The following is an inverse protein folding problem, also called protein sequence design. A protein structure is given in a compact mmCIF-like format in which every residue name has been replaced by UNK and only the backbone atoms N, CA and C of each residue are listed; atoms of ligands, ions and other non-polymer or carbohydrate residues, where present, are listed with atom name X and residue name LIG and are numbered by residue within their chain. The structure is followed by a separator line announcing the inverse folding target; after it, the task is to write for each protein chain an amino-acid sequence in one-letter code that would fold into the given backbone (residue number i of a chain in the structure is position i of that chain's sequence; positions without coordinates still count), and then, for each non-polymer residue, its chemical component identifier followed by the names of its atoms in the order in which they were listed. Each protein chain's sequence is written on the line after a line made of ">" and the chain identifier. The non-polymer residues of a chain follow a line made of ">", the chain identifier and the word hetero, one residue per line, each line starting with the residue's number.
data_IF_395886159770
#
_entry.id   IF_395886159770
#
_cell.length_a   1.000
_cell.length_b   1.000
_cell.length_c   1.000
_cell.angle_alpha   90.00
_cell.angle_beta   90.00
_cell.angle_gamma   90.00
#
_symmetry.space_group_name_H-M   'P 1'
#
loop_
_entity.id
_entity.type
_entity.pdbx_description
1 polymer ?
#
# COMPACT_ATOMS: atom_id res chain seq x y z
N UNK A 1 36.44 20.26 15.36
CA UNK A 1 34.93 20.73 14.59
C UNK A 1 36.43 21.14 13.21
N UNK A 2 35.66 20.67 12.09
CA UNK A 2 36.29 20.40 10.89
C UNK A 2 35.96 22.07 9.94
N UNK A 3 36.73 23.44 9.53
CA UNK A 3 36.38 23.77 9.30
C UNK A 3 35.73 23.43 7.88
N UNK A 4 35.10 23.90 7.57
CA UNK A 4 34.15 23.39 6.40
C UNK A 4 34.66 24.89 4.77
N UNK A 5 35.33 23.93 3.75
CA UNK A 5 35.33 24.81 2.41
C UNK A 5 34.77 25.93 2.03
N UNK A 6 34.55 27.08 2.09
CA UNK A 6 34.01 27.72 1.67
C UNK A 6 33.62 28.16 -0.04
N UNK A 7 32.67 27.54 -1.02
CA UNK A 7 32.87 27.14 -2.24
C UNK A 7 31.42 27.80 -2.59
N UNK A 8 30.85 28.53 -3.66
CA UNK A 8 29.63 28.88 -4.09
C UNK A 8 28.72 27.73 -4.43
N UNK A 9 27.48 27.99 -3.96
CA UNK A 9 26.38 26.97 -4.07
C UNK A 9 26.18 26.07 -5.47
N UNK A 10 25.98 25.10 -5.93
CA UNK A 10 26.30 24.14 -6.97
C UNK A 10 27.55 23.45 -7.49
N UNK A 11 28.65 24.08 -6.51
CA UNK A 11 29.94 23.35 -7.47
C UNK A 11 30.84 22.98 -5.93
N UNK A 12 30.01 22.19 -4.81
CA UNK A 12 30.65 21.13 -4.12
C UNK A 12 30.52 20.06 -4.73
N UNK A 13 31.55 19.34 -4.29
CA UNK A 13 32.01 17.77 -4.78
C UNK A 13 30.37 16.99 -3.89
N UNK A 14 30.14 15.99 -4.47
CA UNK A 14 28.78 15.16 -4.24
C UNK A 14 29.49 13.81 -4.24
N UNK A 15 29.10 13.35 -3.20
CA UNK A 15 29.24 11.96 -3.28
C UNK A 15 28.22 10.62 -4.39
N UNK A 16 26.94 11.62 -4.52
CA UNK A 16 26.02 11.31 -5.75
C UNK A 16 26.65 11.28 -6.78
N UNK A 17 26.14 10.35 -7.90
CA UNK A 17 26.75 10.08 -8.82
C UNK A 17 25.03 10.04 -9.87
N UNK A 18 25.12 10.46 -10.95
CA UNK A 18 23.86 10.17 -11.79
C UNK A 18 23.87 8.24 -11.71
N UNK A 19 25.11 7.22 -11.68
CA UNK A 19 24.94 5.68 -11.63
C UNK A 19 23.89 5.56 -10.35
N UNK A 20 24.66 5.69 -9.11
CA UNK A 20 24.14 5.88 -7.81
C UNK A 20 22.24 6.30 -7.46
N UNK A 21 21.82 7.39 -8.57
CA UNK A 21 20.69 7.72 -8.50
C UNK A 21 19.28 6.51 -9.53
N UNK A 22 19.90 5.42 -10.37
CA UNK A 22 19.76 4.53 -10.71
C UNK A 22 20.15 2.81 -10.28
N UNK A 23 20.71 2.93 -9.74
CA UNK A 23 21.07 1.44 -8.85
C UNK A 23 20.00 0.55 -7.51
N UNK A 24 19.17 1.67 -7.11
CA UNK A 24 18.16 1.30 -5.99
C UNK A 24 17.31 0.27 -6.34
N UNK A 25 16.90 -0.77 -5.74
CA UNK A 25 15.87 -1.46 -5.57
C UNK A 25 14.67 -0.38 -5.95
N UNK A 26 13.45 -0.77 -6.23
CA UNK A 26 12.18 -0.38 -5.67
C UNK A 26 11.21 -1.45 -4.79
N UNK A 27 10.31 -0.97 -3.99
CA UNK A 27 9.68 -1.78 -3.38
C UNK A 27 7.91 -1.42 -3.62
N UNK A 28 7.02 -2.67 -4.19
CA UNK A 28 5.91 -2.00 -4.44
C UNK A 28 4.68 -3.08 -3.73
N UNK A 29 5.26 -3.36 -2.99
CA UNK A 29 4.27 -4.12 -1.92
C UNK A 29 4.79 -5.02 -1.25
N UNK A 30 4.23 -5.52 0.12
CA UNK A 30 4.42 -6.47 0.97
C UNK A 30 3.74 -6.45 1.96
N UNK A 31 3.44 -8.61 2.18
CA UNK A 31 2.43 -8.68 3.16
C UNK A 31 2.64 -10.34 3.81
N UNK A 32 2.12 -10.39 4.77
CA UNK A 32 2.26 -11.42 5.81
C UNK A 32 1.76 -12.93 4.80
N UNK A 33 2.51 -14.13 5.20
CA UNK A 33 1.88 -15.29 4.83
C UNK A 33 0.55 -15.42 6.11
N UNK A 34 -0.62 -16.14 6.37
CA UNK A 34 -1.36 -16.35 7.23
C UNK A 34 -0.77 -16.90 8.31
N UNK A 35 0.45 -17.50 8.50
CA UNK A 35 0.93 -18.01 9.41
C UNK A 35 1.25 -17.00 10.81
N UNK A 36 1.95 -15.89 9.64
CA UNK A 36 2.01 -14.69 10.36
C UNK A 36 3.37 -14.68 10.30
N UNK A 37 4.49 -15.59 10.49
CA UNK A 37 5.75 -16.38 10.46
C UNK A 37 6.32 -15.32 9.02
N UNK A 38 6.38 -15.45 7.80
CA UNK A 38 6.59 -15.82 6.67
C UNK A 38 6.11 -14.07 5.88
N UNK A 39 7.28 -13.17 5.57
CA UNK A 39 7.08 -11.84 4.77
C UNK A 39 7.66 -12.56 3.61
N UNK A 40 6.46 -11.59 2.57
CA UNK A 40 7.04 -11.63 1.30
C UNK A 40 6.84 -10.05 0.81
N UNK A 41 7.86 -9.91 -0.18
CA UNK A 41 7.26 -8.20 -0.57
C UNK A 41 8.16 -8.72 -2.24
N UNK A 42 7.76 -7.41 -3.19
CA UNK A 42 7.83 -7.39 -4.13
C UNK A 42 9.18 -6.30 -4.41
N UNK A 43 10.04 -6.62 -5.34
CA UNK A 43 11.02 -6.03 -5.76
C UNK A 43 11.40 -5.66 -6.88
N UNK A 44 11.17 -4.63 -8.03
CA UNK A 44 11.53 -4.02 -8.87
C UNK A 44 12.84 -3.99 -9.11
N UNK A 45 13.51 -4.99 -9.91
CA UNK A 45 14.49 -4.63 -10.31
C UNK A 45 14.98 -4.91 -11.78
N UNK A 46 15.61 -3.40 -12.30
CA UNK A 46 15.08 -3.26 -13.27
C UNK A 46 14.38 -2.94 -13.57
N UNK A 47 14.19 -4.01 -15.20
CA UNK A 47 12.45 -4.13 -15.90
C UNK A 47 11.69 -5.25 -15.40
N UNK A 48 11.75 -5.84 -14.13
CA UNK A 48 11.38 -7.25 -13.79
C UNK A 48 10.93 -7.20 -12.22
N UNK A 49 9.43 -7.06 -11.98
CA UNK A 49 9.10 -7.46 -10.65
C UNK A 49 9.67 -9.44 -10.50
N UNK A 50 10.74 -9.12 -9.03
CA UNK A 50 10.60 -10.08 -8.09
C UNK A 50 9.64 -10.53 -6.73
N UNK A 51 8.93 -11.54 -6.96
CA UNK A 51 8.69 -11.50 -5.43
C UNK A 51 10.20 -12.37 -4.13
N UNK A 52 10.24 -11.55 -3.17
CA UNK A 52 11.19 -12.33 -2.47
C UNK A 52 10.20 -13.12 -0.99
N UNK A 53 10.36 -13.79 -0.18
CA UNK A 53 10.21 -13.90 0.63
C UNK A 53 11.38 -14.28 1.78
N UNK A 54 11.20 -13.95 3.43
CA UNK A 54 11.84 -14.41 4.19
C UNK A 54 11.10 -14.73 5.21
N UNK A 55 11.36 -16.12 6.05
CA UNK A 55 10.86 -16.40 7.26
C UNK A 55 11.26 -14.90 8.31
N UNK A 56 11.32 -15.06 9.15
CA UNK A 56 11.36 -13.97 10.46
C UNK A 56 12.61 -14.49 10.81
N UNK A 57 13.74 -13.61 10.91
CA UNK A 57 14.99 -13.74 11.31
C UNK A 57 16.00 -14.50 10.40
N UNK A 58 15.55 -15.30 9.14
CA UNK A 58 15.93 -16.20 8.02
C UNK A 58 16.48 -14.68 7.22
N UNK A 59 16.96 -15.61 6.26
CA UNK A 59 17.59 -14.87 4.91
C UNK A 59 16.80 -14.59 4.25
N UNK A 60 16.24 -13.85 3.28
CA UNK A 60 15.40 -13.50 1.92
C UNK A 60 15.82 -14.41 1.13
N UNK A 61 14.54 -15.23 0.37
CA UNK A 61 15.05 -16.32 -1.01
C UNK A 61 14.24 -14.89 -2.01
N UNK A 62 14.40 -15.08 -3.17
CA UNK A 62 13.78 -15.14 -4.36
C UNK A 62 13.24 -16.14 -4.58
N UNK A 63 11.73 -15.82 -5.26
CA UNK A 63 10.16 -16.98 -5.51
C UNK A 63 10.29 -16.94 -7.19
N UNK A 64 10.15 -16.40 -7.46
CA UNK A 64 9.75 -15.82 -9.36
C UNK A 64 10.78 -15.30 -9.81
N UNK A 65 11.78 -16.39 -9.88
CA UNK A 65 13.17 -16.22 -10.72
C UNK A 65 12.88 -15.78 -11.71
N UNK A 66 11.72 -16.87 -13.13
CA UNK A 66 11.86 -16.32 -14.15
C UNK A 66 10.32 -15.82 -14.78
N UNK A 67 9.89 -15.38 -13.75
CA UNK A 67 8.79 -14.67 -14.17
C UNK A 67 8.38 -13.49 -13.75
N UNK A 68 8.11 -12.38 -14.76
CA UNK A 68 7.94 -10.87 -14.09
C UNK A 68 6.65 -10.39 -13.17
N UNK A 69 6.84 -10.58 -11.79
CA UNK A 69 5.15 -10.07 -10.87
C UNK A 69 4.91 -8.77 -11.59
N UNK A 70 4.20 -8.31 -12.20
CA UNK A 70 3.30 -6.93 -12.51
C UNK A 70 1.90 -6.85 -12.98
N UNK A 71 1.44 -6.57 -12.10
CA UNK A 71 -0.23 -6.11 -12.22
C UNK A 71 -0.50 -4.74 -12.73
N UNK A 72 -1.43 -5.12 -14.47
CA UNK A 72 -1.10 -3.56 -15.37
C UNK A 72 -2.69 -3.14 -15.57
N UNK A 73 -3.77 -3.52 -14.58
CA UNK A 73 -4.72 -2.74 -14.19
C UNK A 73 -4.86 -1.77 -13.98
N UNK A 74 -5.83 -0.45 -15.10
CA UNK A 74 -5.19 1.07 -14.32
C UNK A 74 -3.71 1.17 -14.41
N UNK A 75 -2.91 2.02 -13.56
CA UNK A 75 -1.50 2.28 -13.06
C UNK A 75 -0.72 1.23 -12.65
N UNK A 76 -1.49 0.15 -12.11
CA UNK A 76 -0.58 -1.38 -11.70
C UNK A 76 -1.20 -1.31 -10.46
N UNK A 77 -0.36 -2.24 -9.45
CA UNK A 77 -0.78 -2.24 -7.73
C UNK A 77 -1.13 -4.07 -7.80
N UNK A 78 -1.78 -3.98 -6.60
CA UNK A 78 -2.13 -5.04 -6.20
C UNK A 78 -1.59 -6.43 -6.60
N UNK A 79 -0.44 -6.85 -6.55
CA UNK A 79 0.11 -7.50 -7.91
C UNK A 79 0.01 -9.36 -7.43
N UNK A 80 0.03 -9.42 -5.83
CA UNK A 80 0.15 -10.41 -5.36
C UNK A 80 -0.27 -10.33 -4.19
N UNK A 81 -1.24 -11.61 -3.32
CA UNK A 81 -1.61 -11.70 -1.87
C UNK A 81 -0.89 -13.22 -1.61
N UNK A 82 -0.82 -13.87 -0.10
CA UNK A 82 0.10 -14.85 0.10
C UNK A 82 -1.29 -15.40 0.75
N UNK A 83 -1.51 -16.45 1.39
CA UNK A 83 -1.97 -17.22 1.94
C UNK A 83 -1.91 -18.95 2.19
N UNK A 84 -1.87 -19.54 3.46
CA UNK A 84 -1.80 -20.74 4.07
C UNK A 84 -0.28 -21.01 2.87
N UNK A 85 1.22 -20.69 3.21
CA UNK A 85 2.29 -21.45 2.52
C UNK A 85 1.85 -21.02 1.27
N UNK A 86 1.13 -20.02 0.15
CA UNK A 86 1.47 -19.85 -0.94
C UNK A 86 1.61 -18.55 -1.31
N UNK A 87 2.04 -18.08 -2.52
CA UNK A 87 1.62 -16.76 -2.89
C UNK A 87 1.00 -16.64 -4.44
N UNK A 88 -0.17 -16.10 -4.26
CA UNK A 88 -0.48 -15.78 -5.72
C UNK A 88 -0.61 -14.44 -6.60
N UNK A 89 0.09 -13.83 -7.80
CA UNK A 89 1.03 -13.32 -8.18
C UNK A 89 0.27 -13.07 -9.86
N UNK A 90 0.44 -11.98 -10.25
CA UNK A 90 -0.15 -11.90 -11.45
C UNK A 90 0.98 -11.35 -12.16
N UNK A 91 1.31 -12.60 -12.95
CA UNK A 91 2.69 -11.97 -14.17
C UNK A 91 2.74 -11.06 -15.15
N UNK A 92 2.99 -10.24 -15.64
CA UNK A 92 3.27 -9.37 -16.51
C UNK A 92 2.52 -10.14 -17.63
N UNK A 93 2.13 -10.53 -18.36
CA UNK A 93 1.12 -11.01 -19.14
C UNK A 93 -0.32 -11.69 -18.93
N UNK A 94 -0.46 -10.76 -17.35
CA UNK A 94 -2.02 -11.05 -16.82
C UNK A 94 -2.43 -12.02 -16.07
N UNK A 95 -1.60 -13.16 -16.53
CA UNK A 95 -2.31 -14.48 -16.10
C UNK A 95 -1.62 -14.53 -14.46
N UNK A 96 -3.05 -15.02 -13.38
CA UNK A 96 -2.86 -15.39 -12.44
C UNK A 96 -2.15 -16.55 -12.06
N UNK A 97 -0.76 -16.41 -11.57
CA UNK A 97 0.30 -17.87 -11.26
C UNK A 97 0.04 -18.18 -9.33
N UNK A 98 -0.22 -19.42 -9.07
CA UNK A 98 0.25 -19.85 -7.76
C UNK A 98 1.64 -20.19 -8.08
N UNK A 99 2.18 -20.14 -6.57
CA UNK A 99 3.32 -21.16 -5.94
C UNK A 99 4.05 -21.11 -4.25
N UNK A 100 3.92 -22.39 -4.02
CA UNK A 100 4.49 -22.22 -2.50
C UNK A 100 5.50 -21.81 -2.24
N UNK A 101 5.76 -21.09 -1.24
CA UNK A 101 6.57 -20.32 -0.26
C UNK A 101 7.87 -20.98 0.02
N UNK A 102 7.89 -22.56 0.00
CA UNK A 102 8.68 -23.37 0.15
C UNK A 102 9.19 -24.40 -0.84
N UNK A 103 8.45 -24.32 -1.54
CA UNK A 103 9.06 -25.52 -2.72
C UNK A 103 8.65 -25.13 -4.31
N UNK A 104 9.08 -25.81 -5.34
CA UNK A 104 8.01 -25.90 -6.63
C UNK A 104 8.64 -24.82 -7.24
N UNK A 105 7.79 -24.85 -8.69
CA UNK A 105 7.99 -23.93 -9.50
C UNK A 105 6.62 -23.12 -9.65
N UNK A 106 6.33 -22.05 -10.01
CA UNK A 106 5.14 -21.45 -10.06
C UNK A 106 4.28 -22.02 -11.39
N UNK A 107 2.73 -22.31 -11.09
CA UNK A 107 1.92 -22.84 -12.06
C UNK A 107 0.79 -22.07 -12.03
N UNK A 108 0.57 -21.87 -13.53
CA UNK A 108 -0.82 -20.83 -14.09
C UNK A 108 -2.37 -21.39 -13.62
N UNK A 109 -3.06 -20.25 -13.07
CA UNK A 109 -4.52 -20.51 -12.36
C UNK A 109 -5.51 -19.96 -13.72
N UNK A 110 -4.59 -19.20 -14.31
CA UNK A 110 -5.82 -18.63 -15.56
C UNK A 110 -5.14 -18.88 -16.61
N UNK A 111 -6.21 -19.10 -17.84
CA UNK A 111 -4.99 -18.59 -18.90
C UNK A 111 -4.58 -17.17 -19.66
N UNK A 112 -4.07 -16.76 -20.61
CA UNK A 112 -3.21 -15.82 -20.61
C UNK A 112 -3.69 -14.82 -21.75
N UNK A 113 -5.01 -14.22 -20.50
CA UNK A 113 -6.09 -13.10 -21.12
C UNK A 113 -6.75 -12.21 -20.41
N UNK A 114 -6.33 -10.93 -21.26
CA UNK A 114 -6.34 -9.60 -20.38
C UNK A 114 -5.61 -9.55 -19.24
N UNK A 115 -6.44 -8.02 -18.11
CA UNK A 115 -5.20 -8.04 -17.55
C UNK A 115 -5.42 -8.44 -15.91
N UNK A 116 -5.13 -8.69 -15.19
CA UNK A 116 -5.81 -8.92 -13.50
C UNK A 116 -4.84 -7.79 -12.47
N UNK A 117 -5.31 -7.55 -11.11
CA UNK A 117 -4.68 -7.27 -10.48
C UNK A 117 -5.55 -7.52 -9.35
N UNK A 118 -5.12 -7.18 -7.65
CA UNK A 118 -5.75 -7.46 -6.55
C UNK A 118 -5.98 -8.98 -6.29
N UNK A 119 -5.27 -9.89 -5.85
CA UNK A 119 -5.94 -11.11 -6.01
C UNK A 119 -6.35 -11.21 -4.01
N UNK A 120 -7.28 -11.63 -3.96
CA UNK A 120 -7.56 -11.75 -2.81
C UNK A 120 -8.18 -13.78 -2.54
N UNK A 121 -7.44 -14.08 -1.29
CA UNK A 121 -7.70 -15.36 -1.31
C UNK A 121 -9.27 -16.07 -0.42
N UNK A 122 -9.77 -16.88 -0.09
CA UNK A 122 -10.99 -17.29 0.28
C UNK A 122 -10.41 -17.31 1.53
N UNK A 123 -11.20 -17.64 3.09
CA UNK A 123 -10.52 -17.77 4.24
C UNK A 123 -10.62 -19.39 4.17
N UNK A 124 -11.49 -19.91 3.23
CA UNK A 124 -11.01 -21.30 3.34
C UNK A 124 -9.88 -21.98 2.05
N UNK A 125 -9.50 -21.41 1.87
CA UNK A 125 -7.90 -21.37 0.59
C UNK A 125 -8.45 -21.95 -0.30
N UNK A 126 -9.65 -22.00 -0.79
CA UNK A 126 -10.43 -22.79 -2.08
C UNK A 126 -10.67 -21.35 -3.49
N UNK A 127 -10.74 -20.70 -3.27
CA UNK A 127 -11.03 -19.77 -4.05
C UNK A 127 -10.39 -18.46 -4.08
N UNK A 128 -9.76 -17.70 -5.42
CA UNK A 128 -8.67 -16.53 -5.27
C UNK A 128 -10.02 -15.36 -5.86
N UNK A 129 -10.15 -14.38 -5.52
CA UNK A 129 -10.96 -13.54 -6.03
C UNK A 129 -9.74 -12.08 -7.08
N UNK A 130 -10.33 -11.75 -8.17
CA UNK A 130 -8.87 -11.04 -8.74
C UNK A 130 -10.23 -9.68 -9.38
N UNK A 131 -9.56 -8.53 -9.57
CA UNK A 131 -10.01 -7.56 -10.35
C UNK A 131 -9.11 -7.47 -11.81
N UNK A 132 -10.48 -8.56 -13.07
CA UNK A 132 -9.83 -8.81 -14.24
C UNK A 132 -10.80 -7.43 -15.30
N UNK A 133 -9.42 -7.37 -15.98
CA UNK A 133 -9.79 -6.23 -17.05
C UNK A 133 -9.54 -6.91 -18.45
N UNK A 134 -11.15 -6.82 -19.30
CA UNK A 134 -10.52 -7.14 -20.90
C UNK A 134 -11.48 -6.61 -21.52
N UNK A 135 -10.82 -5.73 -22.94
CA UNK A 135 -11.63 -4.84 -23.60
C UNK A 135 -12.30 -3.60 -23.25
N UNK A 136 -11.39 -3.32 -22.18
CA UNK A 136 -11.88 -2.13 -21.10
C UNK A 136 -12.80 -2.36 -20.48
N UNK A 137 -13.43 -3.37 -19.88
CA UNK A 137 -14.07 -3.82 -18.87
C UNK A 137 -13.45 -4.45 -17.64
N UNK A 138 -13.88 -3.58 -16.67
CA UNK A 138 -13.30 -4.33 -15.64
C UNK A 138 -14.41 -5.42 -15.29
N UNK A 139 -14.06 -6.07 -14.26
CA UNK A 139 -15.17 -7.09 -13.14
C UNK A 139 -14.03 -7.88 -12.38
N UNK A 140 -15.30 -8.48 -11.15
CA UNK A 140 -14.35 -9.25 -10.20
C UNK A 140 -14.72 -10.45 -10.78
N UNK A 141 -13.48 -11.47 -10.89
CA UNK A 141 -13.45 -12.48 -11.72
C UNK A 141 -13.08 -13.59 -10.06
N UNK A 142 -13.62 -14.68 -10.19
CA UNK A 142 -13.25 -16.15 -9.32
C UNK A 142 -12.42 -17.18 -9.59
N UNK A 143 -11.49 -17.35 -9.17
CA UNK A 143 -10.26 -18.86 -10.14
C UNK A 143 -10.82 -19.81 -8.96
N UNK A 144 -10.35 -20.77 -8.95
CA UNK A 144 -9.89 -21.80 -8.23
C UNK A 144 -8.67 -21.81 -7.75
N UNK A 145 -8.39 -21.85 -6.31
CA UNK A 145 -7.12 -21.43 -5.98
C UNK A 145 -6.13 -23.08 -6.47
N UNK A 146 -6.51 -24.01 -6.95
CA UNK A 146 -6.03 -25.12 -7.34
C UNK A 146 -5.47 -25.42 -9.21
N UNK A 147 -6.60 -24.20 -9.36
CA UNK A 147 -6.69 -24.17 -11.15
C UNK A 147 -7.60 -25.52 -11.78
N UNK A 148 -8.30 -26.45 -11.22
CA UNK A 148 -8.85 -27.30 -11.56
C UNK A 148 -10.30 -26.80 -12.34
N UNK A 149 -10.87 -25.62 -11.65
CA UNK A 149 -11.91 -24.91 -12.71
C UNK A 149 -11.62 -23.68 -13.48
N UNK A 150 -11.89 -23.95 -14.50
CA UNK A 150 -12.18 -22.21 -15.41
C UNK A 150 -12.97 -21.07 -14.62
N UNK A 151 -11.48 -20.10 -15.09
CA UNK A 151 -12.08 -18.75 -14.28
C UNK A 151 -13.38 -18.09 -14.56
N UNK A 152 -14.16 -17.65 -13.81
CA UNK A 152 -15.73 -16.87 -13.79
C UNK A 152 -15.65 -15.93 -13.98
N UNK A 153 -16.42 -14.72 -14.35
CA UNK A 153 -16.69 -13.46 -13.79
C UNK A 153 -17.89 -13.82 -12.67
N UNK A 154 -17.35 -12.78 -11.68
CA UNK A 154 -18.06 -13.51 -10.27
C UNK A 154 -19.18 -12.05 -10.12
N UNK A 155 -19.14 -10.53 -10.41
CA UNK A 155 -19.65 -9.41 -10.52
C UNK A 155 -18.99 -8.74 -11.99
N UNK A 156 -19.64 -7.97 -12.40
CA UNK A 156 -19.53 -7.27 -13.72
C UNK A 156 -20.95 -5.81 -13.78
N UNK A 157 -20.99 -4.73 -14.50
CA UNK A 157 -21.77 -4.02 -14.69
C UNK A 157 -21.17 -2.78 -14.52
N UNK A 158 -20.11 -2.57 -13.91
CA UNK A 158 -19.33 -1.13 -13.77
C UNK A 158 -18.35 -1.14 -14.32
N UNK A 159 -17.54 0.06 -14.88
CA UNK A 159 -16.50 0.29 -15.49
C UNK A 159 -15.17 0.01 -14.53
N UNK A 160 -14.98 0.28 -13.53
CA UNK A 160 -13.97 0.19 -12.35
C UNK A 160 -14.15 -0.62 -11.51
N UNK A 161 -13.40 -1.59 -10.95
CA UNK A 161 -13.38 -2.48 -9.55
C UNK A 161 -11.71 -2.43 -8.76
N UNK A 162 -12.08 -2.03 -7.87
CA UNK A 162 -10.83 -2.45 -6.82
C UNK A 162 -11.12 -2.94 -5.64
N UNK A 163 -9.72 -3.60 -4.85
CA UNK A 163 -9.93 -4.22 -3.37
C UNK A 163 -10.89 -5.16 -3.26
N UNK A 164 -11.06 -6.13 -3.70
CA UNK A 164 -12.04 -7.39 -3.42
C UNK A 164 -11.52 -7.63 -2.07
N UNK A 165 -12.66 -8.33 -1.55
CA UNK A 165 -11.44 -8.77 -0.14
C UNK A 165 -13.36 -9.25 0.50
N UNK A 166 -12.42 -10.77 1.13
CA UNK A 166 -13.46 -11.86 1.74
C UNK A 166 -13.57 -11.25 2.94
N UNK A 167 -14.75 -12.03 3.57
CA UNK A 167 -15.61 -11.89 4.75
C UNK A 167 -15.00 -12.72 5.22
N UNK A 168 -14.46 -12.82 6.57
CA UNK A 168 -14.03 -14.01 7.83
C UNK A 168 -14.64 -15.68 7.25
N UNK A 169 -15.93 -15.11 7.60
CA UNK A 169 -16.74 -16.86 7.13
C UNK A 169 -16.70 -17.33 5.27
N UNK A 170 -16.53 -16.43 4.83
CA UNK A 170 -16.53 -17.15 3.48
C UNK A 170 -17.65 -17.32 2.45
N UNK A 171 -18.63 -16.05 3.47
CA UNK A 171 -19.81 -16.19 2.99
C UNK A 171 -20.22 -14.90 1.53
N UNK A 172 -19.61 -14.22 2.01
CA UNK A 172 -20.00 -12.30 1.86
C UNK A 172 -18.43 -11.70 1.08
N UNK A 173 -18.50 -10.52 0.41
CA UNK A 173 -17.42 -10.76 0.04
C UNK A 173 -17.77 -8.62 -0.31
N UNK A 174 -16.54 -8.04 0.12
CA UNK A 174 -16.63 -6.67 -0.72
C UNK A 174 -15.72 -5.90 -1.34
N UNK A 175 -16.07 -5.26 -1.69
CA UNK A 175 -15.36 -4.41 -2.99
C UNK A 175 -15.62 -2.70 -3.08
N UNK A 176 -14.65 -2.09 -4.15
CA UNK A 176 -15.20 -0.81 -4.62
C UNK A 176 -15.39 -0.66 -5.78
N UNK A 177 -16.23 0.38 -6.69
CA UNK A 177 -16.66 -0.08 -7.94
C UNK A 177 -17.08 1.66 -8.04
N UNK A 178 -16.58 2.04 -9.24
CA UNK A 178 -17.30 3.36 -9.60
C UNK A 178 -17.32 3.47 -11.28
N UNK A 179 -17.84 4.28 -11.72
CA UNK A 179 -18.26 4.47 -13.06
C UNK A 179 -17.53 5.74 -13.77
N UNK A 180 -17.40 5.92 -15.04
CA UNK A 180 -17.33 7.21 -15.56
C UNK A 180 -18.56 8.06 -15.35
N UNK A 181 -18.23 9.45 -15.34
CA UNK A 181 -17.13 10.77 -15.41
C UNK A 181 -16.26 10.22 -13.92
N UNK A 182 -16.35 9.49 -13.28
CA UNK A 182 -15.42 9.66 -12.04
C UNK A 182 -14.62 9.30 -12.15
N UNK A 183 -13.42 10.07 -11.67
CA UNK A 183 -11.83 9.47 -11.07
C UNK A 183 -12.25 8.59 -9.63
N UNK A 184 -11.51 7.52 -8.78
CA UNK A 184 -11.99 7.14 -7.51
C UNK A 184 -11.33 7.91 -6.36
N UNK A 185 -10.75 9.12 -6.76
CA UNK A 185 -11.02 10.24 -5.38
C UNK A 185 -12.15 11.07 -5.44
N UNK A 186 -13.07 11.23 -6.74
CA UNK A 186 -14.26 11.97 -7.19
C UNK A 186 -15.82 11.85 -6.01
N UNK A 187 -15.37 10.28 -6.54
CA UNK A 187 -16.81 9.54 -5.88
C UNK A 187 -16.43 7.74 -6.32
N UNK A 188 -16.62 7.18 -5.40
CA UNK A 188 -17.01 5.82 -5.49
C UNK A 188 -17.91 4.72 -4.85
N UNK A 189 -18.50 3.84 -4.32
CA UNK A 189 -19.05 3.03 -3.96
C UNK A 189 -18.46 1.40 -3.55
N UNK A 190 -18.65 1.74 -2.39
CA UNK A 190 -18.57 0.08 -1.41
C UNK A 190 -19.34 -0.68 -1.21
N UNK A 191 -19.56 -1.91 -1.97
CA UNK A 191 -20.79 -2.76 -2.31
C UNK A 191 -20.56 -4.13 -1.29
N UNK A 192 -21.54 -4.57 -1.34
CA UNK A 192 -21.18 -6.05 -0.23
C UNK A 192 -22.19 -7.05 -0.96
N UNK A 193 -21.79 -7.94 -1.36
CA UNK A 193 -22.50 -9.36 -1.81
C UNK A 193 -22.76 -10.58 -0.86
N UNK A 194 -23.58 -11.28 -0.94
CA UNK A 194 -23.79 -12.57 -0.21
C UNK A 194 -23.36 -13.35 -1.30
N UNK A 195 -22.71 -14.46 -1.04
CA UNK A 195 -22.19 -15.65 -1.55
C UNK A 195 -23.01 -17.14 -1.31
N UNK A 196 -23.93 -17.90 -1.66
CA UNK A 196 -24.03 -19.30 -2.27
C UNK A 196 -22.99 -20.12 -2.44
N UNK A 197 -22.83 -21.14 -1.50
CA UNK A 197 -21.63 -22.11 -1.87
C UNK A 197 -22.52 -23.37 -2.05
N UNK A 198 -22.75 -24.26 -3.36
CA UNK A 198 -23.10 -25.44 -3.57
C UNK A 198 -22.00 -26.46 -3.53
N UNK A 199 -21.79 -26.29 -2.19
CA UNK A 199 -21.05 -27.78 -1.82
C UNK A 199 -20.14 -28.70 -2.81
N UNK A 200 -19.17 -27.77 -3.59
CA UNK A 200 -17.86 -28.14 -4.59
C UNK A 200 -18.52 -27.48 -6.12
N UNK A 201 -19.42 -26.07 -5.88
CA UNK A 201 -18.93 -25.87 -7.60
C UNK A 201 -18.56 -24.56 -6.65
N UNK A 202 -18.16 -23.41 -7.72
CA UNK A 202 -17.95 -22.35 -7.55
C UNK A 202 -19.23 -21.42 -6.94
N UNK A 203 -18.73 -20.16 -5.95
CA UNK A 203 -19.16 -19.73 -5.50
C UNK A 203 -20.64 -18.70 -5.86
N UNK A 204 -21.41 -18.70 -5.96
CA UNK A 204 -22.18 -17.49 -6.77
C UNK A 204 -22.94 -16.47 -5.73
N UNK A 205 -23.32 -14.99 -6.47
CA UNK A 205 -23.59 -14.36 -5.90
C UNK A 205 -24.91 -13.81 -5.55
N UNK A 206 -25.40 -14.34 -4.55
CA UNK A 206 -27.29 -14.14 -4.60
C UNK A 206 -27.76 -12.97 -4.30
N UNK A 207 -27.09 -12.06 -3.62
CA UNK A 207 -27.37 -10.18 -3.34
C UNK A 207 -26.36 -9.51 -3.42
N UNK A 208 -26.63 -8.32 -3.85
CA UNK A 208 -25.53 -7.30 -4.09
C UNK A 208 -26.14 -5.53 -3.02
N UNK A 209 -25.47 -4.97 -2.50
CA UNK A 209 -26.16 -3.85 -1.70
C UNK A 209 -24.59 -2.78 -1.93
N UNK A 210 -25.25 -1.70 -1.88
CA UNK A 210 -24.12 -0.71 -1.96
C UNK A 210 -24.47 0.12 -0.45
N UNK A 211 -23.11 -0.19 0.23
CA UNK A 211 -23.85 0.40 1.76
C UNK A 211 -22.70 1.80 1.77
N UNK A 212 -21.98 1.70 1.39
CA UNK A 212 -21.41 3.46 1.07
C UNK A 212 -20.50 4.14 0.16
N UNK A 213 -20.94 5.37 -0.05
CA UNK A 213 -20.12 6.40 -1.22
C UNK A 213 -21.05 6.46 -2.34
N UNK A 214 -21.14 7.44 -3.24
CA UNK A 214 -21.70 8.12 -4.15
C UNK A 214 -21.34 8.62 -4.91
N UNK A 215 -21.65 9.64 -6.03
CA UNK A 215 -20.86 10.12 -6.95
C UNK A 215 -19.61 10.93 -6.68
N UNK A 216 -20.04 11.81 -5.61
CA UNK A 216 -19.31 12.87 -4.87
C UNK A 216 -18.52 12.48 -3.20
N UNK A 217 -18.59 11.03 -3.19
CA UNK A 217 -18.03 10.94 -2.15
C UNK A 217 -17.42 9.59 -2.50
N UNK A 218 -15.83 9.95 -2.03
CA UNK A 218 -15.26 8.94 -2.05
C UNK A 218 -14.58 7.72 -0.96
N UNK A 219 -15.08 6.56 -1.70
CA UNK A 219 -14.55 5.37 -0.32
C UNK A 219 -13.28 4.54 -1.16
N UNK A 220 -12.62 4.19 -0.31
CA UNK A 220 -11.26 3.74 -0.36
C UNK A 220 -10.81 2.41 0.74
N UNK A 221 -10.30 1.43 0.15
CA UNK A 221 -9.98 0.38 1.02
C UNK A 221 -11.04 -0.83 1.82
N UNK A 222 -11.77 -1.00 2.05
CA UNK A 222 -12.65 -1.65 2.61
C UNK A 222 -11.65 -2.93 3.42
N UNK A 223 -12.01 -3.03 4.48
CA UNK A 223 -11.36 -3.82 5.07
C UNK A 223 -12.47 -4.72 6.05
N UNK A 224 -12.83 -6.16 6.18
CA UNK A 224 -13.64 -6.96 7.24
C UNK A 224 -12.86 -6.73 9.35
N UNK A 225 -13.19 -6.61 9.89
CA UNK A 225 -12.63 -7.08 10.92
C UNK A 225 -12.63 -8.48 11.42
N UNK A 226 -11.29 -8.93 11.61
CA UNK A 226 -11.30 -10.72 12.09
C UNK A 226 -12.38 -11.41 12.42
N UNK A 227 -13.19 -10.94 13.51
CA UNK A 227 -14.15 -11.07 14.08
C UNK A 227 -15.80 -11.31 13.16
N UNK A 228 -15.22 -10.82 11.97
CA UNK A 228 -16.43 -10.46 10.97
C UNK A 228 -17.45 -9.55 11.38
N UNK A 229 -17.50 -9.07 12.35
CA UNK A 229 -18.50 -8.14 13.16
C UNK A 229 -19.13 -6.69 12.59
N UNK A 230 -17.66 -5.93 11.48
CA UNK A 230 -17.92 -4.89 11.13
C UNK A 230 -16.97 -5.11 9.47
N UNK A 231 -16.96 -4.03 9.29
CA UNK A 231 -16.53 -3.74 8.09
C UNK A 231 -16.07 -2.35 7.94
N UNK A 232 -14.32 -1.64 7.56
CA UNK A 232 -13.54 -0.76 8.70
C UNK A 232 -13.70 -0.23 6.60
N UNK A 233 -13.66 0.99 6.41
CA UNK A 233 -13.24 1.95 5.14
C UNK A 233 -12.87 3.02 5.34
N UNK A 234 -12.72 3.72 4.26
CA UNK A 234 -12.22 4.86 4.50
C UNK A 234 -12.81 6.17 3.51
N UNK A 235 -13.66 6.95 4.47
CA UNK A 235 -14.86 8.11 3.70
C UNK A 235 -13.92 9.77 3.38
N UNK A 236 -14.36 10.12 2.15
CA UNK A 236 -14.36 11.87 2.47
C UNK A 236 -15.10 12.51 2.69
N UNK A 237 -16.25 11.83 3.42
CA UNK A 237 -17.64 12.17 3.37
C UNK A 237 -17.37 13.99 4.72
N UNK A 238 -16.66 13.76 5.53
CA UNK A 238 -16.39 14.82 6.09
C UNK A 238 -15.26 16.08 5.71
N UNK A 239 -15.36 15.93 4.10
CA UNK A 239 -14.31 16.48 3.64
C UNK A 239 -12.46 16.28 3.53
N UNK A 240 -12.27 15.13 4.12
CA UNK A 240 -11.11 14.38 4.83
C UNK A 240 -10.96 13.15 4.87
N UNK A 241 -10.47 12.27 4.07
CA UNK A 241 -10.20 10.76 4.20
C UNK A 241 -10.10 10.06 5.78
N UNK A 242 -11.24 9.62 6.44
CA UNK A 242 -11.41 9.58 7.44
C UNK A 242 -11.87 8.18 7.82
N UNK A 243 -11.57 6.96 8.86
CA UNK A 243 -12.06 5.52 8.84
C UNK A 243 -12.97 5.75 9.49
N UNK A 244 -14.01 4.92 8.91
CA UNK A 244 -15.59 4.54 9.18
C UNK A 244 -15.24 3.39 9.52
N UNK A 245 -16.61 2.98 10.48
CA UNK A 245 -16.83 1.14 10.61
C UNK A 245 -18.32 1.25 10.30
N UNK A 246 -18.30 0.09 9.36
CA UNK A 246 -20.04 -0.16 9.64
C UNK A 246 -19.88 -1.90 10.32
N UNK A 247 -21.59 -1.55 11.45
CA UNK A 247 -21.77 -2.68 11.89
C UNK A 247 -22.84 -4.03 10.81
N UNK A 248 -22.27 -4.92 10.59
CA UNK A 248 -22.69 -5.37 9.63
C UNK A 248 -24.10 -6.38 9.91
N UNK A 249 -24.08 -6.44 11.20
CA UNK A 249 -25.52 -6.85 11.60
C UNK A 249 -26.69 -5.78 11.73
N UNK A 250 -26.30 -4.42 12.67
CA UNK A 250 -27.39 -2.88 12.43
C UNK A 250 -27.26 -2.69 11.45
N UNK A 251 -26.82 -2.74 10.35
CA UNK A 251 -26.25 -1.92 8.95
C UNK A 251 -26.30 -0.13 9.22
N UNK A 252 -25.32 0.06 10.03
CA UNK A 252 -25.20 1.10 10.78
C UNK A 252 -23.51 1.75 10.35
N UNK A 253 -23.23 2.85 10.39
CA UNK A 253 -21.99 3.69 9.97
C UNK A 253 -21.64 4.46 11.07
N UNK A 254 -20.29 4.14 11.58
CA UNK A 254 -19.75 5.21 11.80
C UNK A 254 -18.27 6.01 11.88
N UNK A 255 -17.99 6.84 11.89
CA UNK A 255 -16.83 7.71 11.94
C UNK A 255 -15.66 6.89 13.11
N UNK A 256 -14.26 6.48 12.99
CA UNK A 256 -13.80 6.28 14.01
C UNK A 256 -12.55 7.59 14.32
N UNK A 257 -12.55 8.33 13.15
CA UNK A 257 -11.50 9.63 12.58
C UNK A 257 -13.03 10.56 12.41
N UNK A 258 -12.44 12.06 13.20
CA UNK A 258 -12.98 13.24 12.34
C UNK A 258 -12.13 14.11 12.56
N UNK A 259 -10.51 14.06 11.78
CA UNK A 259 -9.57 14.70 11.56
C UNK A 259 -9.40 15.77 10.39
N UNK A 260 -9.25 16.65 10.48
CA UNK A 260 -8.42 17.54 8.98
C UNK A 260 -7.46 17.06 8.74
N UNK A 261 -7.16 15.87 8.16
CA UNK A 261 -5.98 15.22 7.64
C UNK A 261 -6.74 13.92 7.19
N UNK A 262 -5.35 13.41 6.18
CA UNK A 262 -5.73 12.40 5.38
C UNK A 262 -4.84 10.74 5.73
N UNK A 263 -6.17 10.01 5.95
CA UNK A 263 -5.47 8.91 5.70
C UNK A 263 -5.86 7.71 4.85
N UNK A 264 -6.37 8.79 3.83
CA UNK A 264 -6.21 8.14 2.42
C UNK A 264 -5.45 8.78 1.65
N UNK A 265 -5.37 8.32 0.31
CA UNK A 265 -4.87 8.43 -0.69
C UNK A 265 -5.66 8.33 -2.22
N UNK A 266 -5.15 9.11 -2.81
CA UNK A 266 -5.72 9.24 -4.25
C UNK A 266 -5.43 7.46 -4.95
N UNK A 267 -7.10 6.85 -4.90
CA UNK A 267 -6.55 5.38 -5.35
C UNK A 267 -6.35 4.82 -6.83
N UNK A 268 -4.47 5.53 -7.23
CA UNK A 268 -4.65 5.66 -8.84
C UNK A 268 -3.83 4.00 -8.91
N UNK A 269 -3.22 3.02 -8.22
CA UNK A 269 -3.02 1.93 -8.18
C UNK A 269 -3.72 1.10 -7.24
N UNK A 270 -4.14 -0.19 -7.92
CA UNK A 270 -4.42 -1.49 -6.82
C UNK A 270 -3.88 -1.92 -5.65
N UNK A 271 -4.74 -2.65 -4.61
CA UNK A 271 -4.11 -3.14 -3.60
C UNK A 271 -3.43 -1.76 -2.79
N UNK A 272 -3.89 -1.03 -2.79
CA UNK A 272 -3.14 -0.16 -1.97
C UNK A 272 -3.67 -0.09 0.01
N UNK A 273 -2.66 -0.90 0.11
CA UNK A 273 -3.28 -0.21 1.97
C UNK A 273 -2.62 1.01 2.78
N UNK A 274 -3.01 1.89 3.76
CA UNK A 274 -3.16 2.51 4.64
C UNK A 274 -3.61 2.30 6.07
N UNK A 275 -4.29 1.89 6.41
CA UNK A 275 -4.71 0.50 7.83
C UNK A 275 -4.39 -0.68 7.25
N UNK A 276 -4.77 -0.87 9.05
CA UNK A 276 -5.40 -2.54 8.83
C UNK A 276 -5.66 -3.04 10.62
N UNK A 277 -5.88 -3.83 10.74
CA UNK A 277 -6.69 -4.46 12.37
C UNK A 277 -5.48 -5.19 12.84
N UNK A 278 -5.02 -5.20 14.46
CA UNK A 278 -4.68 -5.69 14.94
C UNK A 278 -4.93 -7.28 14.97
N UNK A 279 -4.06 -8.33 15.34
CA UNK A 279 -4.64 -9.57 14.87
C UNK A 279 -6.04 -10.21 15.89
N UNK A 280 -6.05 -9.28 17.60
CA UNK A 280 -6.91 -8.91 17.95
C UNK A 280 -8.18 -9.03 17.81
N UNK A 281 -7.96 -8.18 17.04
CA UNK A 281 -8.92 -7.07 16.44
C UNK A 281 -9.73 -5.97 17.00
N UNK A 282 -8.59 -5.44 18.22
CA UNK A 282 -9.28 -4.42 19.15
C UNK A 282 -8.60 -2.97 18.37
N UNK A 283 -7.70 -3.12 17.90
CA UNK A 283 -6.77 -1.83 16.95
C UNK A 283 -6.59 -2.03 16.17
N UNK A 284 -6.94 -0.66 15.90
CA UNK A 284 -6.59 -0.13 14.04
C UNK A 284 -5.15 0.80 13.63
N UNK A 285 -3.88 -0.07 13.13
CA UNK A 285 -3.12 1.12 12.94
C UNK A 285 -3.05 1.17 11.56
N UNK A 286 -2.68 2.46 11.36
CA UNK A 286 -3.42 3.66 9.96
C UNK A 286 -1.97 4.55 10.13
N UNK A 287 -1.95 4.76 8.77
CA UNK A 287 -0.64 5.89 8.23
C UNK A 287 -1.53 7.05 7.96
N UNK A 288 -1.40 8.50 8.41
CA UNK A 288 -1.77 9.28 8.69
C UNK A 288 -0.54 10.27 7.62
N UNK A 289 -1.38 11.29 6.71
CA UNK A 289 -0.56 12.31 6.14
C UNK A 289 -0.59 14.04 6.48
N UNK A 290 0.21 14.37 7.08
CA UNK A 290 0.66 15.52 8.09
C UNK A 290 2.00 16.14 7.40
N UNK A 291 1.36 17.09 6.23
CA UNK A 291 1.99 18.28 5.31
C UNK A 291 3.16 17.20 4.69
N UNK A 292 2.93 15.82 4.19
CA UNK A 292 3.92 15.56 3.04
C UNK A 292 4.45 14.09 4.25
N UNK A 293 4.51 14.14 5.81
CA UNK A 293 5.09 13.16 6.87
C UNK A 293 4.28 12.14 6.91
N UNK A 294 4.18 10.74 6.25
CA UNK A 294 3.26 9.48 6.72
C UNK A 294 3.69 8.97 7.58
N UNK A 295 2.97 8.65 8.76
CA UNK A 295 3.24 8.15 10.66
C UNK A 295 2.28 7.40 10.82
N UNK A 296 3.07 6.54 11.85
CA UNK A 296 2.34 5.59 12.22
C UNK A 296 1.05 6.16 13.33
N UNK A 297 -0.01 5.88 13.30
CA UNK A 297 -1.10 5.86 14.07
C UNK A 297 -2.07 4.27 15.09
N UNK A 298 -2.16 4.44 15.69
CA UNK A 298 -2.98 3.66 16.60
C UNK A 298 -4.69 4.25 17.08
N UNK A 299 -5.64 3.38 16.75
CA UNK A 299 -7.00 3.78 17.08
C UNK A 299 -7.24 2.56 17.86
N UNK A 300 -7.79 2.75 19.20
CA UNK A 300 -8.75 1.58 19.73
C UNK A 300 -9.92 1.55 19.91
N UNK A 301 -10.36 0.17 19.32
CA UNK A 301 -12.05 0.31 18.82
C UNK A 301 -12.52 0.59 20.47
N UNK A 302 -12.17 -0.23 21.53
CA UNK A 302 -13.08 -0.01 22.83
C UNK A 302 -12.57 1.33 23.76
N UNK A 303 -11.48 1.34 23.98
CA UNK A 303 -11.23 2.75 24.05
C UNK A 303 -11.66 4.03 23.24
N UNK A 304 -11.66 3.77 22.26
CA UNK A 304 -12.33 5.26 20.85
C UNK A 304 -10.79 6.09 21.26
N UNK A 305 -9.93 5.96 20.98
CA UNK A 305 -9.07 6.99 21.46
C UNK A 305 -8.11 6.49 20.27
N UNK A 306 -7.29 8.06 19.70
CA UNK A 306 -6.46 7.67 18.69
C UNK A 306 -4.59 8.21 19.48
N UNK A 307 -3.93 7.36 18.99
CA UNK A 307 -2.11 8.05 19.25
C UNK A 307 -1.51 7.65 18.35
N UNK A 308 -0.45 8.41 18.52
CA UNK A 308 0.16 7.93 17.26
C UNK A 308 1.76 7.32 18.09
N UNK A 309 2.34 6.28 17.20
CA UNK A 309 3.03 5.38 17.06
C UNK A 309 4.99 6.08 16.89
N UNK A 310 5.29 6.88 17.82
CA UNK A 310 6.40 6.99 17.05
C UNK A 310 7.84 6.46 17.24
N UNK A 311 7.98 5.81 18.83
CA UNK A 311 9.51 5.52 19.08
C UNK A 311 9.81 4.07 18.74
N UNK A 312 10.40 3.59 17.83
CA UNK A 312 11.40 4.03 17.25
C UNK A 312 11.62 4.46 15.65
N UNK A 313 10.26 4.47 15.36
CA UNK A 313 9.81 4.94 14.15
C UNK A 313 10.12 6.30 13.21
N UNK A 314 10.30 7.09 14.56
CA UNK A 314 10.14 8.48 14.12
C UNK A 314 11.31 9.10 13.43
N UNK A 315 11.76 8.36 12.85
CA UNK A 315 13.10 8.22 11.58
C UNK A 315 12.80 7.78 10.51
N UNK A 316 11.31 7.24 10.75
CA UNK A 316 10.81 7.46 9.00
C UNK A 316 9.94 8.34 8.97
N UNK A 317 9.87 9.51 7.94
CA UNK A 317 8.86 10.55 7.09
C UNK A 317 8.35 10.08 6.34
N UNK A 318 8.19 8.68 5.89
CA UNK A 318 7.39 7.99 5.06
C UNK A 318 7.39 6.49 5.37
N UNK A 319 6.07 6.43 6.02
CA UNK A 319 5.80 5.25 5.67
C UNK A 319 4.39 4.08 4.70
N UNK A 320 4.59 3.34 3.84
CA UNK A 320 3.46 2.86 2.93
C UNK A 320 3.28 1.53 3.55
N UNK A 321 2.40 1.10 2.60
CA UNK A 321 1.92 -0.37 2.35
C UNK A 321 1.98 -1.02 4.11
N UNK A 322 1.68 -0.44 4.30
CA UNK A 322 1.20 -1.22 5.48
C UNK A 322 0.88 -2.95 5.47
N UNK A 323 1.28 -3.77 6.55
CA UNK A 323 0.94 -4.95 6.46
C UNK A 323 0.70 -5.41 7.99
N UNK A 324 -0.08 -5.59 8.48
CA UNK A 324 -0.32 -6.18 9.94
C UNK A 324 -0.49 -7.93 9.90
N UNK A 325 0.71 -8.71 10.71
CA UNK A 325 0.61 -9.94 11.06
C UNK A 325 -0.60 -10.30 11.61
N UNK A 326 -1.33 -11.35 10.87
CA UNK A 326 -2.45 -11.92 11.15
C UNK A 326 -2.55 -12.61 12.57
N UNK A 327 -1.30 -13.15 13.25
CA UNK A 327 -0.98 -13.66 14.13
C UNK A 327 -0.34 -13.19 15.38
N UNK A 328 0.30 -11.77 15.49
CA UNK A 328 1.83 -11.56 15.97
C UNK A 328 1.39 -9.79 15.95
N UNK A 329 1.39 -9.31 17.23
CA UNK A 329 1.69 -7.55 17.01
C UNK A 329 2.78 -7.34 16.29
N UNK A 330 2.74 -7.79 14.68
CA UNK A 330 4.09 -6.97 14.35
C UNK A 330 3.19 -6.67 12.93
N UNK A 331 3.88 -5.32 12.92
CA UNK A 331 3.60 -5.03 11.19
C UNK A 331 4.65 -4.56 10.37
N UNK A 332 4.78 -4.88 8.77
CA UNK A 332 5.22 -4.78 8.11
C UNK A 332 5.32 -3.38 7.10
N UNK A 333 5.92 -3.04 6.63
CA UNK A 333 5.97 -1.64 5.48
C UNK A 333 7.45 -1.44 4.42
N UNK A 334 6.77 -0.46 3.83
CA UNK A 334 7.87 0.21 2.90
C UNK A 334 8.44 1.10 3.49
N UNK A 335 9.46 1.57 3.83
CA UNK A 335 9.36 2.75 4.98
C UNK A 335 10.89 3.68 4.39
N UNK A 336 10.63 5.03 4.11
CA UNK A 336 12.02 5.66 4.24
C UNK A 336 11.99 6.66 4.93
N UNK A 337 12.97 7.59 4.71
CA UNK A 337 12.79 9.54 5.11
C UNK A 337 13.96 9.16 3.94
N UNK A 338 13.48 11.16 3.75
CA UNK A 338 14.40 12.36 3.09
C UNK A 338 15.83 11.55 3.06
N UNK A 339 16.50 11.17 4.34
CA UNK A 339 17.50 11.12 4.31
C UNK A 339 17.70 9.54 4.48
N UNK A 340 16.70 8.54 4.39
CA UNK A 340 16.85 7.05 4.98
C UNK A 340 16.55 6.51 3.73
N UNK A 341 17.24 5.78 3.13
CA UNK A 341 16.98 5.27 1.65
C UNK A 341 15.79 3.92 2.05
N UNK A 342 14.95 3.95 1.33
CA UNK A 342 13.55 2.49 0.98
C UNK A 342 14.05 1.80 1.64
N UNK A 343 13.50 0.68 2.03
CA UNK A 343 13.40 -0.27 2.99
C UNK A 343 11.83 -1.18 3.75
N UNK A 344 11.97 -2.58 3.21
CA UNK A 344 11.11 -3.48 3.85
C UNK A 344 11.49 -3.04 5.53
N UNK A 345 10.35 -2.88 6.17
CA UNK A 345 10.73 -2.89 8.19
C UNK A 345 9.48 -3.65 8.41
N UNK A 346 9.76 -4.13 9.92
CA UNK A 346 8.88 -5.02 10.84
C UNK A 346 9.24 -4.06 11.83
N UNK A 347 8.18 -3.81 12.60
CA UNK A 347 7.90 -2.85 13.54
C UNK A 347 6.97 -4.13 14.76
N UNK A 348 7.61 -4.15 16.04
CA UNK A 348 6.99 -4.54 16.85
C UNK A 348 5.94 -3.83 17.40
N UNK A 349 4.87 -3.94 17.52
CA UNK A 349 3.53 -3.05 17.76
C UNK A 349 3.83 -3.52 19.49
N UNK A 350 4.27 -4.15 20.11
CA UNK A 350 4.11 -3.89 21.21
C UNK A 350 4.93 -3.15 22.57
N UNK A 351 4.49 -2.46 23.89
CA UNK A 351 5.16 -1.57 24.15
C UNK A 351 6.74 -1.21 24.16
N UNK A 352 7.23 -0.22 23.74
CA UNK A 352 8.82 -0.23 23.37
C UNK A 352 9.00 -1.25 22.35
N UNK A 353 8.26 -1.66 21.59
CA UNK A 353 8.58 -2.27 20.50
C UNK A 353 10.11 -1.88 19.37
N UNK A 354 10.69 -2.57 19.07
CA UNK A 354 11.77 -2.23 18.36
C UNK A 354 11.87 -2.70 16.68
N UNK A 355 12.46 -1.80 15.85
CA UNK A 355 12.60 -1.81 13.82
C UNK A 355 13.72 -2.60 13.92
N UNK A 356 13.15 -3.58 13.14
CA UNK A 356 14.10 -4.22 12.39
C UNK A 356 13.94 -4.43 10.92
N UNK A 357 15.01 -4.22 10.26
CA UNK A 357 15.50 -3.52 8.97
C UNK A 357 15.62 -5.10 8.01
N UNK A 358 14.25 -5.74 7.31
CA UNK A 358 14.46 -6.93 6.30
C UNK A 358 15.26 -7.01 5.05
N UNK A 359 15.07 -5.51 4.85
CA UNK A 359 15.95 -5.14 2.91
C UNK A 359 15.78 -4.20 2.72
N UNK A 360 17.25 -3.62 2.76
CA UNK A 360 17.58 -1.95 2.04
C UNK A 360 17.14 -2.08 0.64
N UNK A 361 16.78 -1.11 0.37
CA UNK A 361 16.83 -0.71 -1.63
C UNK A 361 18.67 -0.36 -1.92
N UNK A 362 19.57 0.10 -1.29
CA UNK A 362 20.68 0.34 -1.78
C UNK A 362 21.74 -0.06 -0.56
N UNK A 363 23.08 0.68 -1.08
CA UNK A 363 23.96 -0.16 -0.06
C UNK A 363 24.30 0.74 0.70
N UNK A 364 23.75 1.69 1.03
CA UNK A 364 23.90 3.52 1.53
C UNK A 364 25.27 4.15 1.49
N UNK A 365 25.91 4.15 0.91
CA UNK A 365 27.09 4.76 0.30
C UNK A 365 27.25 6.18 0.67
N UNK A 366 26.10 6.74 0.75
CA UNK A 366 25.84 8.61 1.24
C UNK A 366 25.60 8.38 2.46
N UNK A 367 26.44 9.21 3.47
CA UNK A 367 26.25 9.62 4.96
C UNK A 367 24.34 9.88 4.48
N UNK A 368 23.85 9.92 5.98
CA UNK A 368 22.36 10.56 5.90
C UNK A 368 23.04 11.95 6.12
N UNK A 369 24.40 12.57 7.02
CA UNK A 369 24.47 13.74 6.64
C UNK A 369 25.08 14.44 5.70
N UNK A 370 25.06 14.07 4.57
CA UNK A 370 25.00 14.65 3.32
C UNK A 370 24.27 14.54 2.29
N UNK A 371 22.73 14.41 3.33
CA UNK A 371 21.48 14.01 2.52
C UNK A 371 20.30 15.42 2.95
N UNK A 372 20.29 16.23 2.09
CA UNK A 372 19.09 17.11 2.79
C UNK A 372 17.43 16.39 3.39
N UNK A 373 16.94 16.90 4.78
CA UNK A 373 15.94 16.67 5.65
C UNK A 373 14.85 17.17 4.63
N UNK A 374 13.77 16.66 4.52
CA UNK A 374 12.68 17.00 3.96
C UNK A 374 11.87 18.08 4.94
N UNK A 375 11.67 19.59 4.56
CA UNK A 375 11.13 20.53 5.75
C UNK A 375 9.95 21.15 5.45
N UNK A 376 8.65 20.31 6.21
CA UNK A 376 7.35 21.42 5.63
C UNK A 376 7.06 22.33 5.50
N UNK A 377 6.74 22.95 4.42
CA UNK A 377 6.72 24.60 4.57
C UNK A 377 5.14 24.74 3.67
N UNK A 378 4.53 26.36 4.48
CA UNK A 378 3.66 26.60 3.64
C UNK A 378 3.67 28.36 3.36
N UNK A 379 2.90 28.77 2.89
CA UNK A 379 3.06 30.11 2.09
C UNK A 379 1.83 30.44 1.13
N UNK A 380 1.50 31.93 1.23
CA UNK A 380 0.42 32.56 0.76
C UNK A 380 0.67 32.34 -1.03
N UNK A 381 -0.62 32.22 -1.56
CA UNK A 381 -0.59 32.80 -2.50
C UNK A 381 -0.76 34.22 -3.12
N UNK A 382 -0.61 34.49 -4.06
CA UNK A 382 -1.00 36.47 -4.74
C UNK A 382 -2.65 36.08 -4.20
N UNK A 383 -3.33 35.24 -3.99
CA UNK A 383 -4.72 35.36 -3.90
C UNK A 383 -4.75 35.15 -2.40
N UNK A 384 -3.80 34.70 -1.75
CA UNK A 384 -4.17 34.58 -0.06
C UNK A 384 -4.51 33.18 0.23
N UNK A 385 -4.66 32.04 -0.63
CA UNK A 385 -4.50 30.56 -0.67
C UNK A 385 -3.59 30.30 0.09
N UNK A 386 -3.43 29.13 1.23
CA UNK A 386 -1.96 28.44 1.77
C UNK A 386 -2.07 27.26 0.93
N UNK A 387 -0.65 27.49 0.28
CA UNK A 387 0.23 26.32 -0.34
C UNK A 387 1.06 25.35 0.56
N UNK A 388 1.40 24.41 -0.09
CA UNK A 388 2.56 23.67 1.03
C UNK A 388 3.35 22.80 -0.06
N UNK A 389 4.62 22.86 0.82
CA UNK A 389 5.98 22.13 -0.18
C UNK A 389 6.57 21.64 1.12
N UNK A 390 7.15 20.82 0.24
CA UNK A 390 8.70 20.18 0.91
C UNK A 390 9.92 21.51 0.54
N UNK A 391 10.54 21.79 1.64
CA UNK A 391 11.99 22.39 1.68
C UNK A 391 12.79 21.53 1.97
N UNK A 392 13.78 21.39 0.97
CA UNK A 392 15.41 21.16 0.90
C UNK A 392 16.73 21.85 0.79
N UNK A 393 17.30 21.92 2.28
CA UNK A 393 18.33 23.18 2.05
C UNK A 393 19.30 22.24 1.71
N UNK A 394 20.61 22.68 0.75
CA UNK A 394 21.61 22.62 0.53
C UNK A 394 22.25 22.36 1.50
N UNK A 395 22.68 21.12 1.88
CA UNK A 395 23.74 20.42 2.72
C UNK A 395 24.59 19.68 2.54
N UNK A 396 26.07 20.31 2.84
CA UNK A 396 27.10 19.11 2.85
C UNK A 396 28.08 19.19 4.21
N UNK A 397 28.60 18.23 4.70
CA UNK A 397 29.35 18.39 5.75
C UNK A 397 30.65 19.25 5.62
N UNK A 398 31.40 18.83 4.30
CA UNK A 398 32.52 19.54 3.91
C UNK A 398 32.86 20.96 3.05
N UNK A 399 31.46 21.39 3.19
CA UNK A 399 31.31 22.73 2.26
C UNK A 399 30.24 23.68 2.76
N UNK A 400 30.72 25.17 2.61
CA UNK A 400 30.01 26.28 3.19
C UNK A 400 29.45 27.00 2.20
N UNK A 401 28.45 27.59 1.78
CA UNK A 401 27.92 28.53 0.85
C UNK A 401 28.24 29.89 0.81
N UNK A 402 28.07 30.49 -0.20
CA UNK A 402 28.40 32.27 -0.10
C UNK A 402 27.31 32.70 -0.69
N UNK A 403 26.77 33.61 -0.43
CA UNK A 403 25.68 34.12 -0.50
C UNK A 403 24.54 33.50 -0.62
N UNK A 404 23.11 33.40 -1.78
CA UNK A 404 22.12 32.52 -1.53
C UNK A 404 22.26 31.20 -2.43
N UNK A 405 21.49 30.42 -2.70
CA UNK A 405 21.66 29.31 -3.10
C UNK A 405 20.79 29.11 -4.15
N UNK A 406 20.84 29.12 -5.78
CA UNK A 406 19.77 28.53 -6.65
C UNK A 406 19.06 27.60 -5.90
N UNK A 407 17.47 27.89 -6.33
CA UNK A 407 16.88 26.97 -5.77
C UNK A 407 15.91 26.50 -7.66
N UNK A 408 15.64 24.68 -7.16
CA UNK A 408 14.95 24.32 -8.28
C UNK A 408 13.46 24.16 -7.62
N UNK A 409 12.39 24.70 -8.38
CA UNK A 409 11.17 24.23 -8.28
C UNK A 409 10.60 23.20 -8.58
N UNK A 410 10.22 21.89 -7.74
CA UNK A 410 9.63 20.64 -8.31
C UNK A 410 8.53 20.57 -8.59
N UNK A 411 7.27 20.96 -9.60
CA UNK A 411 5.75 20.54 -9.28
C UNK A 411 5.51 19.06 -9.64
N UNK A 412 4.71 17.96 -8.59
CA UNK A 412 4.66 16.91 -8.90
C UNK A 412 3.50 16.12 -9.88
N UNK A 413 3.73 15.19 -10.48
CA UNK A 413 2.73 14.57 -11.48
C UNK A 413 1.19 14.21 -10.87
N UNK A 414 0.07 14.03 -11.63
CA UNK A 414 -0.95 13.58 -10.70
C UNK A 414 -2.41 14.41 -11.75
N UNK A 415 -2.44 15.41 -11.38
CA UNK A 415 -2.03 16.31 -10.30
C UNK A 415 -2.80 16.12 -9.19
N UNK A 416 -3.93 15.03 -8.86
CA UNK A 416 -4.55 14.43 -7.76
C UNK A 416 -3.53 13.91 -6.82
N UNK A 417 -2.17 14.14 -6.73
CA UNK A 417 -1.49 13.35 -6.07
C UNK A 417 -0.71 14.80 -4.95
N UNK A 418 0.53 13.79 -4.52
CA UNK A 418 1.31 14.56 -3.38
C UNK A 418 2.78 14.26 -3.41
N UNK A 419 3.78 15.28 -3.38
CA UNK A 419 5.08 14.94 -2.44
C UNK A 419 4.81 14.81 -1.59
N UNK A 420 5.57 14.08 -0.57
CA UNK A 420 6.09 13.53 -0.06
C UNK A 420 7.79 13.03 0.58
N UNK A 421 7.71 13.66 2.53
CA UNK A 421 8.96 13.45 2.77
C UNK A 421 9.50 11.99 2.51
N UNK A 422 9.69 11.37 1.91
CA UNK A 422 10.24 10.16 1.31
C UNK A 422 11.55 10.23 0.85
N UNK A 423 12.39 9.00 0.93
CA UNK A 423 13.83 9.03 -0.30
C UNK A 423 13.49 9.60 -1.22
N UNK A 424 13.88 10.35 -1.89
CA UNK A 424 14.18 10.28 -3.55
C UNK A 424 15.92 10.80 -3.57
N UNK A 425 16.02 10.53 -4.41
CA UNK A 425 17.86 10.20 -4.96
C UNK A 425 17.65 11.27 -6.00
N UNK A 426 16.86 12.28 -6.16
CA UNK A 426 16.39 13.40 -7.41
C UNK A 426 16.32 14.36 -6.19
N UNK A 427 16.19 14.11 -5.29
CA UNK A 427 15.86 15.80 -4.43
C UNK A 427 16.54 16.23 -3.59
N UNK A 428 18.38 16.22 -3.75
CA UNK A 428 19.40 16.42 -3.19
C UNK A 428 20.04 17.58 -4.05
#
# INVERSE_FOLDING_TARGET
>A
MSNKVIRPFGLWDSPITPKSLAGGLRFSDVLWDSDGKSLVWLEERSDRGILVCAPLGEAPRDLTLDLSVRAQIGYGGGDFTVAGGTVYFVERSGRLYRQSLTTGPARPLTPEFGYAASPCVSPDGKWVLLVHSYEGNDSIAIVDAEGRFWPQKLIFGDDFYMQPRWHPDGQQIAWIAWNHPQMPWDGTRLCLARLQADGGQMPRVVEVETIAGDPNTAIFQPEFSPDGRSLVYISNETGWGNLYLYDLSRKTHRALTQEPVEIGTPAWLQGRRTYGFSPDGQTLYYIRNEGGLLRLWAYGLRARNAARVDSPLEEYTSLEQIALSPTRPVAAFIASSSVIPSRILTYDLERGGSVSVQRRSTTESVPAAELSGAQPISWKSAQGETLYGLFYAPVNPKFQGVGLPPAIIWVHGGPTSQSIAAYSPLQF
#
